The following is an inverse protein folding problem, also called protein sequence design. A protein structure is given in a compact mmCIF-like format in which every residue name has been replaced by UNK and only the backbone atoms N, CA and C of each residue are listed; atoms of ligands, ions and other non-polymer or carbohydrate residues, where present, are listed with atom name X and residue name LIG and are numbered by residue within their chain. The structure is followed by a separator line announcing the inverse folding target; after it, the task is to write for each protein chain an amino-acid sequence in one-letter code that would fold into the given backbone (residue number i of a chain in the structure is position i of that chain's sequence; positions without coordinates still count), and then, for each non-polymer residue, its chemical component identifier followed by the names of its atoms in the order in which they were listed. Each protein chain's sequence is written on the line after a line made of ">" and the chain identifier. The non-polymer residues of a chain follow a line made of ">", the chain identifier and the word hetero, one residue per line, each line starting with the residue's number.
data_IF_726487349341
#
_entry.id   IF_726487349341
#
_cell.length_a   1.000
_cell.length_b   1.000
_cell.length_c   1.000
_cell.angle_alpha   90.00
_cell.angle_beta   90.00
_cell.angle_gamma   90.00
#
_symmetry.space_group_name_H-M   'P 1'
#
loop_
_entity.id
_entity.type
_entity.pdbx_description
1 polymer ?
#
# COMPACT_ATOMS: atom_id res chain seq x y z
N UNK A 1 -6.36 -2.73 -33.09
CA UNK A 1 -6.53 -3.05 -34.51
C UNK A 1 -7.53 -3.38 -35.40
N UNK A 2 -8.60 -2.86 -35.74
CA UNK A 2 -9.33 -4.20 -36.25
C UNK A 2 -8.94 -4.19 -37.57
N UNK A 3 -9.12 -5.65 -37.93
CA UNK A 3 -8.66 -6.00 -39.13
C UNK A 3 -9.78 -5.41 -40.41
N UNK A 4 -9.93 -5.18 -41.35
CA UNK A 4 -10.58 -4.73 -42.25
C UNK A 4 -11.67 -5.68 -42.88
N UNK A 5 -13.00 -5.90 -43.29
CA UNK A 5 -13.83 -6.81 -43.85
C UNK A 5 -13.55 -7.22 -45.21
N UNK A 6 -12.85 -8.46 -45.30
CA UNK A 6 -12.75 -8.65 -46.78
C UNK A 6 -13.95 -8.52 -47.39
N UNK A 7 -14.37 -8.14 -48.17
CA UNK A 7 -15.62 -8.15 -49.12
C UNK A 7 -15.29 -8.65 -50.68
N UNK A 8 -16.06 -9.68 -50.42
CA UNK A 8 -15.58 -10.03 -52.28
C UNK A 8 -16.34 -9.50 -53.36
N UNK A 9 -16.18 -9.14 -54.29
CA UNK A 9 -16.93 -8.88 -55.55
C UNK A 9 -18.25 -9.86 -55.19
N UNK A 10 -19.72 -9.57 -55.68
CA UNK A 10 -20.95 -10.40 -55.53
C UNK A 10 -20.58 -11.78 -56.96
N UNK A 11 -19.68 -11.94 -57.58
CA UNK A 11 -19.75 -12.76 -58.36
C UNK A 11 -18.68 -13.83 -58.13
N UNK A 12 -18.28 -13.08 -56.67
CA UNK A 12 -17.05 -14.12 -55.98
C UNK A 12 -17.26 -14.32 -54.69
N UNK A 13 -18.34 -14.01 -54.05
CA UNK A 13 -19.13 -14.26 -53.01
C UNK A 13 -20.12 -15.41 -52.41
N UNK A 14 -20.25 -16.42 -53.67
CA UNK A 14 -20.98 -17.73 -53.69
C UNK A 14 -19.97 -18.62 -53.97
N UNK A 15 -20.18 -19.71 -52.85
CA UNK A 15 -19.77 -21.18 -53.01
C UNK A 15 -17.66 -21.24 -51.96
N UNK A 16 -17.09 -22.17 -52.68
CA UNK A 16 -15.93 -22.20 -51.93
C UNK A 16 -15.00 -20.89 -52.00
N UNK A 17 -15.24 -19.89 -52.73
CA UNK A 17 -14.53 -19.06 -52.29
C UNK A 17 -14.97 -18.25 -51.47
N UNK A 18 -16.16 -17.88 -51.16
CA UNK A 18 -16.98 -17.50 -49.82
C UNK A 18 -16.49 -18.38 -48.47
N UNK A 19 -16.16 -19.65 -48.41
CA UNK A 19 -16.11 -20.33 -47.75
C UNK A 19 -14.33 -20.03 -47.38
N UNK A 20 -13.68 -20.03 -48.04
CA UNK A 20 -12.34 -19.35 -48.26
C UNK A 20 -11.92 -18.47 -47.83
N UNK A 21 -12.70 -17.32 -48.30
CA UNK A 21 -12.73 -15.62 -47.47
C UNK A 21 -12.89 -15.72 -45.86
N UNK A 22 -13.91 -16.49 -45.41
CA UNK A 22 -14.33 -16.75 -43.76
C UNK A 22 -13.20 -17.25 -43.23
N UNK A 23 -12.68 -18.90 -43.40
CA UNK A 23 -11.34 -19.26 -43.10
C UNK A 23 -10.28 -18.61 -42.82
N UNK A 24 -10.30 -17.42 -43.82
CA UNK A 24 -8.75 -16.48 -44.12
C UNK A 24 -9.41 -15.43 -43.01
N UNK A 25 -10.48 -14.70 -43.18
CA UNK A 25 -10.89 -13.89 -41.73
C UNK A 25 -11.13 -14.16 -40.53
N UNK A 26 -11.33 -15.37 -40.17
CA UNK A 26 -10.56 -16.31 -38.89
C UNK A 26 -9.31 -16.84 -38.50
N UNK A 27 -8.60 -16.90 -39.37
CA UNK A 27 -7.03 -17.48 -39.46
C UNK A 27 -6.40 -16.25 -39.05
N UNK A 28 -6.76 -14.91 -39.93
CA UNK A 28 -5.85 -13.21 -39.41
C UNK A 28 -6.68 -13.07 -37.95
N UNK A 29 -8.00 -13.37 -37.74
CA UNK A 29 -8.08 -12.82 -36.40
C UNK A 29 -7.11 -13.81 -35.09
N UNK A 30 -6.99 -15.07 -35.16
CA UNK A 30 -6.35 -15.92 -34.72
C UNK A 30 -4.58 -14.98 -34.62
N UNK A 31 -3.86 -14.59 -35.64
CA UNK A 31 -2.79 -14.41 -35.70
C UNK A 31 -3.11 -12.70 -35.15
N UNK A 32 -3.81 -12.02 -34.88
CA UNK A 32 -4.10 -10.84 -34.80
C UNK A 32 -3.90 -10.73 -33.15
N UNK A 33 -5.05 -11.73 -32.36
CA UNK A 33 -4.70 -12.62 -31.03
C UNK A 33 -3.36 -12.88 -30.77
N UNK A 34 -2.68 -13.77 -31.12
CA UNK A 34 -1.25 -14.00 -31.08
C UNK A 34 -0.15 -12.52 -31.28
N UNK A 35 -0.39 -12.12 -32.01
CA UNK A 35 0.53 -10.70 -31.69
C UNK A 35 0.23 -9.83 -30.70
N UNK A 36 -1.10 -9.92 -30.28
CA UNK A 36 -1.11 -9.10 -29.02
C UNK A 36 -0.57 -9.59 -27.66
N UNK A 37 -0.42 -10.89 -27.66
CA UNK A 37 0.62 -11.86 -26.55
C UNK A 37 1.39 -11.12 -25.95
N UNK A 38 2.65 -10.25 -26.84
CA UNK A 38 3.87 -9.81 -26.56
C UNK A 38 3.43 -8.69 -25.67
N UNK A 39 2.47 -7.91 -25.84
CA UNK A 39 1.89 -6.53 -25.79
C UNK A 39 1.30 -6.32 -23.86
N UNK A 40 0.72 -7.94 -23.83
CA UNK A 40 -0.14 -8.17 -22.90
C UNK A 40 0.94 -8.63 -21.86
N UNK A 41 2.36 -9.48 -22.09
CA UNK A 41 3.19 -9.86 -21.20
C UNK A 41 3.88 -8.82 -21.02
N UNK A 42 3.97 -8.08 -21.10
CA UNK A 42 4.68 -6.64 -20.78
C UNK A 42 4.10 -5.42 -19.22
N UNK A 43 2.63 -6.15 -19.25
CA UNK A 43 2.36 -5.25 -18.28
C UNK A 43 2.50 -6.57 -16.70
N UNK A 44 3.36 -6.10 -15.91
CA UNK A 44 4.02 -7.19 -14.72
C UNK A 44 2.60 -7.97 -14.33
N UNK A 45 1.09 -6.87 -13.93
CA UNK A 45 -0.18 -7.18 -13.47
C UNK A 45 -0.87 -8.28 -13.85
N UNK A 46 -0.54 -8.93 -15.26
CA UNK A 46 -1.22 -9.51 -16.22
C UNK A 46 -0.66 -10.55 -16.90
N UNK A 47 0.58 -10.39 -16.69
CA UNK A 47 1.78 -11.37 -16.94
C UNK A 47 1.91 -12.85 -16.53
N UNK A 48 2.30 -13.80 -17.10
CA UNK A 48 2.70 -15.08 -16.69
C UNK A 48 3.81 -14.63 -15.55
N UNK A 49 3.61 -15.41 -14.82
CA UNK A 49 5.17 -15.32 -13.49
C UNK A 49 6.35 -15.03 -14.02
N UNK A 50 6.61 -15.92 -15.26
CA UNK A 50 7.72 -16.18 -15.74
C UNK A 50 8.34 -15.02 -16.46
N UNK A 51 7.56 -14.22 -17.38
CA UNK A 51 7.79 -13.14 -17.55
C UNK A 51 8.00 -11.77 -16.67
N UNK A 52 7.22 -12.02 -15.59
CA UNK A 52 7.00 -10.84 -14.57
C UNK A 52 9.12 -11.20 -13.79
N UNK A 53 9.16 -12.68 -13.68
CA UNK A 53 10.55 -12.81 -13.16
C UNK A 53 11.69 -12.28 -14.32
N UNK A 54 11.41 -12.00 -15.76
CA UNK A 54 11.70 -11.39 -16.67
C UNK A 54 11.98 -10.01 -16.96
N UNK A 55 11.01 -9.26 -16.57
CA UNK A 55 10.85 -7.80 -16.07
C UNK A 55 11.62 -7.85 -15.04
N UNK A 56 11.38 -8.41 -13.66
CA UNK A 56 12.37 -8.17 -12.42
C UNK A 56 13.28 -7.88 -12.69
N UNK A 57 14.37 -9.27 -13.08
CA UNK A 57 15.66 -9.08 -13.88
C UNK A 57 15.96 -7.63 -13.79
N UNK A 58 15.13 -7.30 -15.72
CA UNK A 58 15.80 -5.71 -16.15
C UNK A 58 15.60 -5.23 -15.04
N UNK A 59 14.78 -4.72 -14.26
CA UNK A 59 14.45 -3.81 -13.46
C UNK A 59 15.43 -3.78 -12.29
N UNK A 60 16.22 -4.82 -12.02
CA UNK A 60 17.14 -5.40 -10.82
C UNK A 60 16.41 -5.29 -9.77
N UNK A 61 15.21 -6.23 -9.89
CA UNK A 61 14.69 -6.16 -8.50
C UNK A 61 14.48 -7.99 -8.46
N UNK A 62 15.16 -8.43 -7.08
CA UNK A 62 14.93 -9.69 -6.99
C UNK A 62 13.65 -10.17 -5.88
N UNK A 63 12.60 -11.56 -6.11
CA UNK A 63 11.91 -11.74 -5.61
C UNK A 63 12.87 -11.92 -3.88
N UNK A 64 11.82 -11.16 -3.05
CA UNK A 64 12.27 -11.65 -1.64
C UNK A 64 11.40 -13.12 -0.81
N UNK A 65 12.63 -13.53 -0.31
CA UNK A 65 12.08 -14.56 0.39
C UNK A 65 10.40 -14.82 0.79
N UNK A 66 9.64 -15.59 0.60
CA UNK A 66 8.37 -15.75 1.09
C UNK A 66 7.26 -14.62 0.99
N UNK A 67 7.64 -13.71 -0.36
CA UNK A 67 6.54 -12.33 -0.38
C UNK A 67 5.36 -13.49 -1.56
N UNK A 68 4.31 -12.74 -1.34
CA UNK A 68 3.40 -12.93 -2.14
C UNK A 68 3.70 -12.40 -3.29
N UNK A 69 3.09 -13.34 -4.46
CA UNK A 69 2.96 -13.17 -5.39
C UNK A 69 2.26 -11.36 -5.84
N UNK A 70 1.39 -11.18 -5.60
CA UNK A 70 0.84 -9.62 -5.99
C UNK A 70 1.59 -8.38 -5.51
N UNK A 71 2.30 -8.98 -3.95
CA UNK A 71 3.56 -7.78 -3.93
C UNK A 71 4.73 -8.00 -4.41
N UNK A 72 4.92 -9.08 -5.27
CA UNK A 72 5.91 -9.17 -6.13
C UNK A 72 5.78 -8.02 -7.23
N UNK A 73 4.21 -8.92 -8.07
CA UNK A 73 3.90 -8.02 -9.09
C UNK A 73 3.55 -6.01 -9.21
N UNK A 74 3.20 -6.08 -8.06
CA UNK A 74 3.11 -4.38 -7.64
C UNK A 74 4.73 -3.58 -7.70
N UNK A 75 5.62 -4.43 -7.11
CA UNK A 75 7.13 -3.97 -7.02
C UNK A 75 7.67 -3.75 -8.39
N UNK A 76 7.60 -5.16 -8.97
CA UNK A 76 7.95 -5.19 -10.04
C UNK A 76 7.18 -4.04 -11.29
N UNK A 77 5.84 -3.80 -10.94
CA UNK A 77 5.30 -3.00 -11.57
C UNK A 77 6.20 -1.47 -11.80
N UNK A 78 5.87 -0.88 -10.47
CA UNK A 78 6.56 0.29 -9.50
C UNK A 78 7.72 0.50 -9.45
N UNK A 79 8.90 -0.32 -10.03
CA UNK A 79 10.20 -0.66 -9.49
C UNK A 79 10.91 1.02 -9.73
N UNK A 80 10.80 1.22 -11.09
CA UNK A 80 11.39 2.97 -11.41
C UNK A 80 10.67 3.70 -10.62
N UNK A 81 9.51 3.73 -10.25
CA UNK A 81 8.85 5.05 -9.68
C UNK A 81 9.43 4.70 -7.61
N UNK A 82 9.77 3.50 -7.66
CA UNK A 82 10.67 3.31 -5.84
C UNK A 82 11.71 3.26 -6.32
N UNK A 83 13.02 3.41 -7.46
CA UNK A 83 13.93 3.52 -7.64
C UNK A 83 13.85 5.00 -7.38
N UNK A 84 13.62 6.13 -7.87
CA UNK A 84 13.24 7.29 -8.42
C UNK A 84 13.13 7.75 -7.10
N UNK A 85 11.86 7.18 -6.34
CA UNK A 85 11.87 8.62 -5.18
C UNK A 85 11.97 7.81 -3.82
N UNK A 86 12.51 6.99 -3.82
CA UNK A 86 13.47 6.11 -2.53
C UNK A 86 13.91 7.08 -1.40
N UNK A 87 14.39 7.82 -1.65
CA UNK A 87 15.04 8.80 -0.98
C UNK A 87 14.40 9.66 -0.57
N UNK A 88 13.52 10.36 -0.99
CA UNK A 88 12.75 11.17 -0.36
C UNK A 88 11.49 10.73 0.32
N UNK A 89 11.09 11.59 1.76
CA UNK A 89 10.12 11.61 2.54
C UNK A 89 8.63 10.60 2.09
N UNK A 90 8.49 11.43 0.86
CA UNK A 90 7.19 11.66 0.60
C UNK A 90 6.68 10.25 -0.52
N UNK A 91 8.43 9.91 -1.08
CA UNK A 91 8.19 8.86 -2.09
C UNK A 91 8.60 7.84 -1.27
N UNK A 92 9.24 7.45 -0.35
CA UNK A 92 9.06 6.48 0.47
C UNK A 92 7.55 6.32 1.32
N UNK A 93 6.95 6.95 1.80
CA UNK A 93 5.77 7.14 1.74
C UNK A 93 4.71 6.43 0.72
N UNK A 94 5.22 6.74 -0.30
CA UNK A 94 4.13 6.29 -1.29
C UNK A 94 4.19 4.72 -1.82
N UNK A 95 5.80 4.43 -1.62
CA UNK A 95 6.30 2.64 -1.74
C UNK A 95 5.49 2.01 -0.84
N UNK A 96 5.18 2.44 0.11
CA UNK A 96 4.74 1.68 1.54
C UNK A 96 2.83 1.44 0.81
N UNK A 97 2.27 2.75 0.54
CA UNK A 97 0.53 3.05 0.35
C UNK A 97 0.46 2.26 -0.82
N UNK A 98 1.35 2.07 -2.06
CA UNK A 98 1.33 0.85 -3.10
C UNK A 98 1.33 -0.24 -3.10
N UNK A 99 1.91 -0.57 -1.72
CA UNK A 99 2.20 -2.36 -1.41
C UNK A 99 0.89 -2.73 -0.23
N UNK A 100 0.00 -1.49 -0.33
CA UNK A 100 -1.05 -2.06 0.14
C UNK A 100 -1.08 -1.58 1.98
N UNK A 101 -0.23 -0.95 2.78
CA UNK A 101 -0.27 -0.59 3.56
C UNK A 101 -0.94 0.80 4.32
N UNK A 102 -1.84 0.12 5.22
CA UNK A 102 -3.09 0.75 5.11
C UNK A 102 -2.53 2.93 5.00
N UNK A 103 -1.80 3.17 6.34
CA UNK A 103 -1.14 4.38 6.46
C UNK A 103 0.24 4.39 7.31
N UNK A 104 1.05 5.91 6.86
CA UNK A 104 2.33 5.56 7.12
C UNK A 104 2.66 6.78 7.40
N UNK A 105 3.04 7.38 8.75
CA UNK A 105 3.72 8.67 8.77
C UNK A 105 5.07 8.31 9.23
N UNK A 106 6.04 9.23 8.55
CA UNK A 106 7.43 8.95 8.73
C UNK A 106 7.61 10.37 9.26
N UNK A 107 8.02 10.44 10.31
CA UNK A 107 9.48 11.66 11.58
C UNK A 107 10.59 11.41 11.34
N UNK A 108 11.09 12.22 11.08
CA UNK A 108 12.86 12.47 11.09
C UNK A 108 13.02 13.80 12.19
N UNK A 109 13.94 13.78 12.72
CA UNK A 109 14.80 14.63 13.54
C UNK A 109 14.20 15.41 14.90
N UNK A 110 13.27 13.85 15.27
CA UNK A 110 12.64 14.09 16.07
C UNK A 110 13.19 14.43 17.80
N UNK A 111 14.49 13.78 17.85
CA UNK A 111 15.67 13.63 18.84
C UNK A 111 16.58 14.58 18.58
N UNK A 112 17.15 15.25 19.20
CA UNK A 112 18.63 16.06 18.53
C UNK A 112 19.77 15.14 19.25
N UNK A 113 19.62 14.10 19.93
CA UNK A 113 20.44 13.02 20.17
C UNK A 113 20.56 12.12 18.95
N UNK A 114 19.65 12.03 18.77
CA UNK A 114 19.28 10.59 17.72
C UNK A 114 18.66 11.31 16.40
N UNK A 115 19.51 12.15 16.05
CA UNK A 115 19.14 12.47 14.74
C UNK A 115 19.21 11.85 13.27
N UNK A 116 19.72 11.50 13.50
CA UNK A 116 19.73 9.74 12.40
C UNK A 116 18.67 8.97 12.17
N UNK A 117 17.49 8.73 13.36
CA UNK A 117 16.61 8.09 13.67
C UNK A 117 15.36 8.63 12.95
N UNK A 118 14.89 8.19 12.13
CA UNK A 118 13.79 8.00 11.61
C UNK A 118 12.69 7.03 11.99
N UNK A 119 11.99 7.81 12.60
CA UNK A 119 10.39 7.07 13.32
C UNK A 119 9.53 6.60 11.98
N UNK A 120 8.98 5.56 11.76
CA UNK A 120 7.97 4.82 10.64
C UNK A 120 6.75 4.73 12.05
N UNK A 121 5.74 5.52 11.77
CA UNK A 121 4.34 5.27 12.41
C UNK A 121 3.57 4.58 11.37
N UNK A 122 2.99 3.34 12.29
CA UNK A 122 1.90 2.88 11.37
C UNK A 122 1.06 2.19 12.48
N UNK A 123 -0.28 1.47 11.83
CA UNK A 123 -1.41 0.67 12.00
C UNK A 123 -1.06 -0.74 12.44
N UNK A 124 -1.02 -1.12 13.93
CA UNK A 124 -0.52 -2.48 14.57
C UNK A 124 -1.18 -3.73 13.67
N UNK A 125 -1.85 -3.50 13.15
CA UNK A 125 -2.74 -5.07 12.19
C UNK A 125 -1.63 -4.52 10.80
N UNK A 126 -1.22 -3.83 10.52
CA UNK A 126 -0.25 -3.60 9.47
C UNK A 126 1.54 -4.12 9.51
N UNK A 127 1.91 -3.58 10.76
CA UNK A 127 3.26 -3.91 11.55
C UNK A 127 3.04 -5.17 12.09
N UNK A 128 2.10 -6.35 12.63
CA UNK A 128 1.94 -7.59 13.57
C UNK A 128 2.41 -8.26 11.92
N UNK A 129 1.61 -8.24 11.37
CA UNK A 129 1.34 -9.19 9.96
C UNK A 129 2.10 -9.19 8.57
N UNK A 130 2.75 -7.78 8.41
CA UNK A 130 3.79 -7.38 7.32
C UNK A 130 5.17 -6.72 8.14
N UNK A 131 5.70 -7.48 8.89
CA UNK A 131 6.95 -6.78 9.57
C UNK A 131 8.02 -6.90 8.76
N UNK A 132 8.23 -8.45 8.39
CA UNK A 132 8.91 -8.47 7.68
C UNK A 132 9.64 -8.22 6.09
N UNK A 133 8.36 -7.74 5.30
CA UNK A 133 8.02 -7.33 4.39
C UNK A 133 8.58 -5.84 4.42
N UNK A 134 8.04 -4.74 5.25
CA UNK A 134 8.61 -3.21 6.28
C UNK A 134 10.36 -3.44 6.12
N UNK A 135 10.71 -4.31 7.13
CA UNK A 135 12.58 -4.70 6.74
C UNK A 135 12.86 -4.52 5.63
N UNK A 136 12.46 -5.44 4.88
CA UNK A 136 13.01 -5.76 3.61
C UNK A 136 13.11 -4.70 2.41
N UNK A 137 11.84 -4.27 2.60
CA UNK A 137 11.47 -2.89 2.40
C UNK A 137 12.58 -1.78 2.44
N UNK A 138 12.59 -1.53 4.12
CA UNK A 138 13.64 -0.77 4.43
C UNK A 138 15.39 -0.83 4.28
N UNK A 139 15.19 -2.40 3.81
CA UNK A 139 16.89 -2.58 3.49
C UNK A 139 16.95 -1.91 2.21
N UNK A 140 15.70 -2.05 1.53
CA UNK A 140 16.36 -2.31 -0.24
C UNK A 140 16.23 -0.56 -0.28
N UNK A 141 14.86 0.19 -0.16
CA UNK A 141 14.65 1.60 -0.64
C UNK A 141 14.83 2.43 0.82
N UNK A 142 15.45 1.98 1.62
CA UNK A 142 15.82 2.68 3.17
C UNK A 142 17.02 3.48 2.49
N UNK A 143 16.89 5.32 3.40
CA UNK A 143 18.02 5.69 3.32
C UNK A 143 19.46 5.29 4.01
N UNK A 144 20.74 5.17 3.13
CA UNK A 144 22.20 4.78 4.06
C UNK A 144 22.22 5.54 4.92
N UNK A 145 23.11 5.07 5.95
CA UNK A 145 23.27 6.02 7.08
C UNK A 145 22.18 6.33 7.85
N UNK A 146 20.77 5.74 8.06
CA UNK A 146 19.72 6.06 9.05
C UNK A 146 19.33 4.84 9.76
N UNK A 147 18.80 4.75 10.98
CA UNK A 147 18.20 3.73 11.69
C UNK A 147 16.34 3.76 11.75
N UNK A 148 16.20 3.05 11.78
CA UNK A 148 14.63 3.20 11.28
C UNK A 148 13.95 2.34 12.94
N UNK A 149 12.91 3.55 13.52
CA UNK A 149 12.00 2.80 14.87
C UNK A 149 10.69 2.35 14.09
N UNK A 150 9.91 1.67 14.48
CA UNK A 150 8.99 1.20 14.26
C UNK A 150 7.91 1.88 15.55
N UNK A 151 7.09 2.95 15.72
CA UNK A 151 6.26 3.12 16.55
C UNK A 151 4.60 2.72 15.91
N UNK A 152 3.90 2.50 16.70
CA UNK A 152 2.71 1.40 16.46
C UNK A 152 1.76 2.84 16.79
N UNK A 153 0.47 3.64 16.39
CA UNK A 153 -0.07 4.63 16.97
C UNK A 153 -1.65 3.61 16.89
N UNK A 154 -2.30 3.55 18.05
CA UNK A 154 -3.98 3.33 18.22
C UNK A 154 -4.58 4.57 18.35
N UNK A 155 -5.67 4.36 17.62
CA UNK A 155 -6.66 5.53 17.94
C UNK A 155 -7.82 5.19 19.01
N UNK A 156 -7.45 5.56 19.65
CA UNK A 156 -8.35 5.23 21.30
C UNK A 156 -9.57 6.16 21.74
N UNK A 157 -10.54 5.86 21.28
CA UNK A 157 -11.58 6.68 21.66
C UNK A 157 -12.16 6.49 22.86
N UNK A 158 -12.01 7.18 23.41
CA UNK A 158 -12.40 6.51 25.46
C UNK A 158 -13.31 7.87 25.63
N UNK A 159 -14.46 7.57 26.52
CA UNK A 159 -15.39 8.02 27.01
C UNK A 159 -15.45 8.17 27.97
N UNK A 160 -14.44 9.28 28.72
CA UNK A 160 -14.33 9.60 30.43
C UNK A 160 -15.91 10.32 31.04
N UNK A 161 -16.24 9.54 31.65
CA UNK A 161 -16.87 10.39 32.87
C UNK A 161 -16.74 10.18 33.93
N UNK A 162 -16.76 11.12 34.39
CA UNK A 162 -16.37 11.35 35.77
C UNK A 162 -17.30 11.66 36.82
N UNK A 163 -17.95 10.68 37.43
CA UNK A 163 -19.13 11.33 38.51
C UNK A 163 -18.41 11.23 39.73
N UNK A 164 -18.74 12.25 40.58
CA UNK A 164 -18.49 12.82 41.86
C UNK A 164 -19.65 12.28 42.75
N UNK A 165 -19.58 11.52 43.61
CA UNK A 165 -20.28 11.21 45.07
C UNK A 165 -19.53 11.26 46.23
N UNK A 166 -20.26 12.61 47.27
CA UNK A 166 -19.30 12.28 48.42
C UNK A 166 -18.94 13.78 48.74
N UNK A 167 -19.13 13.91 50.05
CA UNK A 167 -18.78 15.20 50.61
C UNK A 167 -17.62 15.52 50.60
N UNK A 168 -16.18 14.69 50.68
CA UNK A 168 -14.87 15.05 50.50
C UNK A 168 -14.05 15.87 48.90
N UNK A 169 -13.75 16.59 48.86
CA UNK A 169 -12.59 17.25 48.21
C UNK A 169 -11.78 16.50 47.48
N UNK A 170 -11.73 15.50 46.76
CA UNK A 170 -10.27 14.69 46.23
C UNK A 170 -10.08 15.30 44.55
N UNK A 171 -8.69 15.73 44.77
CA UNK A 171 -8.11 16.51 43.14
C UNK A 171 -7.86 14.79 42.36
N UNK A 172 -8.28 14.14 41.37
CA UNK A 172 -7.30 13.51 40.60
C UNK A 172 -6.68 14.21 39.92
N UNK A 173 -5.67 14.58 38.94
CA UNK A 173 -5.13 14.98 37.90
C UNK A 173 -4.93 13.84 37.30
N UNK A 174 -5.68 13.41 35.99
CA UNK A 174 -4.97 12.19 34.89
C UNK A 174 -4.67 13.50 33.55
N UNK A 175 -3.47 13.49 33.13
CA UNK A 175 -2.99 13.99 32.10
C UNK A 175 -2.64 13.11 31.07
N UNK A 176 -3.93 12.66 29.79
CA UNK A 176 -3.61 11.75 29.25
C UNK A 176 -3.13 12.30 27.84
N UNK A 177 -2.08 12.46 27.78
CA UNK A 177 -1.42 12.63 26.26
C UNK A 177 -1.48 12.03 24.99
N UNK A 178 -3.19 11.86 24.77
CA UNK A 178 -3.97 10.96 23.74
C UNK A 178 -4.02 12.24 22.54
N UNK A 179 -3.45 12.31 21.38
CA UNK A 179 -4.03 12.70 20.72
C UNK A 179 -5.38 12.52 19.62
N UNK A 180 -6.34 12.74 20.11
CA UNK A 180 -8.11 11.94 20.40
C UNK A 180 -8.60 13.12 20.06
N UNK A 181 -10.19 12.78 19.80
CA UNK A 181 -11.40 13.60 20.15
C UNK A 181 -12.11 13.03 21.69
N UNK A 182 -12.06 13.64 22.54
CA UNK A 182 -12.17 13.47 23.72
C UNK A 182 -13.64 14.57 24.12
N UNK A 183 -14.86 13.55 24.17
CA UNK A 183 -16.08 14.13 24.40
C UNK A 183 -16.24 14.07 25.90
N UNK A 184 -16.31 15.08 26.54
CA UNK A 184 -16.66 15.06 28.24
C UNK A 184 -17.78 14.77 28.56
N UNK A 185 -18.83 14.01 28.86
CA UNK A 185 -19.77 14.31 29.55
C UNK A 185 -19.85 14.51 30.68
N UNK A 186 -20.53 15.29 30.90
CA UNK A 186 -19.54 15.81 32.97
C UNK A 186 -21.11 15.70 33.09
N UNK A 187 -21.43 14.37 34.01
CA UNK A 187 -23.09 14.67 35.12
C UNK A 187 -22.54 15.17 36.24
N UNK A 188 -23.04 16.34 36.80
CA UNK A 188 -22.83 16.51 38.28
C UNK A 188 -24.14 16.34 38.71
N UNK A 189 -24.30 15.23 39.29
CA UNK A 189 -25.47 14.93 40.90
C UNK A 189 -25.27 16.13 42.07
N UNK A 190 -24.36 15.89 42.68
CA UNK A 190 -24.15 15.93 43.70
C UNK A 190 -23.25 17.19 44.08
N UNK A 191 -23.53 17.92 45.39
CA UNK A 191 -22.22 18.61 45.96
C UNK A 191 -20.93 18.45 46.53
N UNK A 192 -20.72 17.06 45.97
CA UNK A 192 -18.96 16.60 46.43
C UNK A 192 -18.54 16.69 44.88
N UNK A 193 -17.35 17.40 44.53
CA UNK A 193 -16.25 17.61 43.55
C UNK A 193 -15.22 16.55 44.68
N UNK A 194 -14.72 15.72 43.84
CA UNK A 194 -13.72 14.59 43.68
C UNK A 194 -12.73 14.65 42.37
N UNK A 195 -11.57 15.58 42.23
CA UNK A 195 -10.52 15.25 41.20
C UNK A 195 -9.39 14.41 40.86
N UNK A 196 -9.50 13.55 39.82
CA UNK A 196 -8.60 12.59 40.04
C UNK A 196 -7.64 12.85 38.69
N UNK A 197 -6.56 13.19 39.15
CA UNK A 197 -4.53 13.44 38.03
C UNK A 197 -4.14 11.77 38.16
N UNK A 198 -3.72 11.18 36.92
CA UNK A 198 -3.23 10.27 36.55
C UNK A 198 -2.09 10.85 35.53
N UNK A 199 -0.73 10.60 35.82
CA UNK A 199 -0.02 10.83 35.25
C UNK A 199 0.68 9.50 34.26
N UNK A 200 0.62 9.21 32.98
CA UNK A 200 1.26 7.93 32.35
C UNK A 200 2.85 8.60 32.18
#
# INVERSE_FOLDING_TARGET
>A
MKLPKLTLPFWMGRGELAKLALALHGYWLRVQEVMQLPLAHLDPMTAPIEFVDLIAWQRDIQRLAKEPEDIYRIRVKYAFEFARNGGDVDGFRKVFEKLGLSWINLFERQDLENWDVITIESSDSDLSQKTWLMEQLIRQYGRTCRRYRFQVTYPIHGLLSGGAFGCSTEIYNATLNVKGTIQLNKTVIDHNQSVYSARL
#
